data_IF_638830684873
#
_entry.id   IF_638830684873
#
_cell.length_a   1.000
_cell.length_b   1.000
_cell.length_c   1.000
_cell.angle_alpha   90.00
_cell.angle_beta   90.00
_cell.angle_gamma   90.00
#
_symmetry.space_group_name_H-M   'P 1'
#
loop_
_entity.id
_entity.type
_entity.pdbx_description
1 polymer ?
#
# COMPACT_ATOMS: atom_id res chain seq x y z
N UNK A 1 -30.87 -22.77 31.08
CA UNK A 1 -30.99 -20.97 31.04
C UNK A 1 -29.10 -20.38 30.99
N UNK A 2 -28.43 -20.33 30.49
CA UNK A 2 -28.09 -20.20 29.03
C UNK A 2 -26.95 -21.55 29.50
N UNK A 3 -27.02 -22.61 28.29
CA UNK A 3 -25.89 -23.81 28.47
C UNK A 3 -25.12 -24.21 27.26
N UNK A 4 -24.07 -23.89 27.53
CA UNK A 4 -22.85 -23.96 26.45
C UNK A 4 -22.81 -24.65 25.31
N UNK A 5 -24.24 -25.89 25.32
CA UNK A 5 -24.59 -26.91 23.86
C UNK A 5 -24.93 -25.51 22.98
N UNK A 6 -24.51 -26.02 21.79
CA UNK A 6 -24.64 -25.40 20.76
C UNK A 6 -26.17 -25.19 20.54
N UNK A 7 -26.83 -26.14 20.30
CA UNK A 7 -28.32 -26.05 19.91
C UNK A 7 -29.35 -25.40 20.77
N UNK A 8 -28.89 -25.19 22.06
CA UNK A 8 -29.52 -24.68 22.94
C UNK A 8 -29.39 -22.92 22.49
N UNK A 9 -27.85 -22.48 22.41
CA UNK A 9 -27.35 -21.01 22.35
C UNK A 9 -28.57 -20.30 20.76
N UNK A 10 -28.56 -21.77 19.99
CA UNK A 10 -29.19 -21.38 18.82
C UNK A 10 -30.62 -21.24 18.95
N UNK A 11 -31.48 -21.99 19.72
CA UNK A 11 -32.85 -21.87 19.76
C UNK A 11 -33.08 -20.61 20.81
N UNK A 12 -32.57 -20.36 21.36
CA UNK A 12 -32.00 -19.36 22.04
C UNK A 12 -32.34 -17.54 21.50
N UNK A 13 -31.01 -17.91 20.51
CA UNK A 13 -30.74 -16.67 19.87
C UNK A 13 -32.02 -16.38 19.24
N UNK A 14 -33.06 -17.34 18.56
CA UNK A 14 -33.48 -17.34 17.56
C UNK A 14 -34.78 -16.77 17.79
N UNK A 15 -35.64 -16.96 19.41
CA UNK A 15 -36.22 -16.84 19.89
C UNK A 15 -36.26 -15.25 20.45
N UNK A 16 -34.96 -15.07 20.98
CA UNK A 16 -34.78 -13.47 21.50
C UNK A 16 -34.80 -12.64 19.88
N UNK A 17 -34.18 -12.99 19.09
CA UNK A 17 -34.64 -12.61 17.88
C UNK A 17 -35.57 -11.98 17.44
N UNK A 18 -36.75 -13.53 17.23
CA UNK A 18 -38.06 -13.01 16.80
C UNK A 18 -38.26 -11.70 17.78
N UNK A 19 -38.51 -12.20 19.14
CA UNK A 19 -39.36 -11.15 20.11
C UNK A 19 -38.80 -9.89 19.62
N UNK A 20 -37.57 -9.80 19.69
CA UNK A 20 -37.10 -8.29 19.35
C UNK A 20 -37.59 -8.13 17.90
N UNK A 21 -37.79 -8.73 16.92
CA UNK A 21 -38.08 -7.92 16.01
C UNK A 21 -39.70 -7.82 16.03
N UNK A 22 -40.24 -8.71 16.21
CA UNK A 22 -42.08 -8.71 16.16
C UNK A 22 -42.44 -7.13 17.08
N UNK A 23 -41.26 -6.84 18.23
CA UNK A 23 -41.48 -5.83 18.64
C UNK A 23 -41.40 -4.09 18.40
N UNK A 24 -41.55 -4.32 17.30
CA UNK A 24 -41.21 -3.26 16.11
C UNK A 24 -42.92 -2.49 16.40
N UNK A 25 -43.85 -3.01 16.62
CA UNK A 25 -45.17 -2.22 16.21
C UNK A 25 -45.98 -2.42 17.75
N UNK A 26 -44.93 -2.58 19.20
CA UNK A 26 -45.43 -2.24 20.33
C UNK A 26 -45.26 -1.50 21.12
N UNK A 27 -46.04 -1.10 22.14
CA UNK A 27 -46.64 -0.13 23.15
C UNK A 27 -44.85 0.33 23.56
N UNK A 28 -44.64 1.79 24.48
CA UNK A 28 -43.16 1.60 24.75
C UNK A 28 -43.39 1.19 26.24
N UNK A 29 -44.38 0.69 26.93
CA UNK A 29 -44.86 -0.34 27.84
C UNK A 29 -44.81 -0.99 28.11
N UNK A 30 -45.09 -1.99 27.00
CA UNK A 30 -44.20 -3.44 26.13
C UNK A 30 -42.90 -3.23 25.95
N UNK A 31 -42.55 -2.55 25.05
CA UNK A 31 -40.85 -2.58 24.94
C UNK A 31 -40.18 -2.42 26.22
N UNK A 32 -40.27 -1.70 27.21
CA UNK A 32 -39.61 -1.54 28.49
C UNK A 32 -39.84 -2.75 29.24
N UNK A 33 -41.05 -3.67 29.17
CA UNK A 33 -40.93 -4.73 30.23
C UNK A 33 -40.51 -5.77 29.16
N UNK A 34 -40.05 -5.95 28.01
CA UNK A 34 -39.75 -7.14 26.92
C UNK A 34 -37.95 -6.44 27.23
N UNK A 35 -37.37 -5.64 27.49
CA UNK A 35 -35.71 -5.71 28.23
C UNK A 35 -35.73 -5.79 29.37
N UNK A 36 -36.37 -5.61 30.47
CA UNK A 36 -35.91 -5.86 31.82
C UNK A 36 -36.18 -7.34 32.09
N UNK A 37 -36.86 -8.16 31.01
CA UNK A 37 -36.61 -9.58 30.54
C UNK A 37 -35.53 -9.85 29.86
N UNK A 38 -35.32 -9.59 28.80
CA UNK A 38 -34.48 -9.83 27.69
C UNK A 38 -33.09 -9.65 28.06
N UNK A 39 -32.43 -8.63 28.35
CA UNK A 39 -31.37 -7.98 28.38
C UNK A 39 -30.40 -8.81 29.83
N UNK A 40 -30.77 -9.29 31.17
CA UNK A 40 -29.98 -10.34 31.48
C UNK A 40 -30.02 -11.62 30.94
N UNK A 41 -30.84 -12.04 30.03
CA UNK A 41 -30.60 -13.15 28.88
C UNK A 41 -29.35 -12.92 28.06
N UNK A 42 -29.65 -11.93 27.26
CA UNK A 42 -28.36 -11.78 26.28
C UNK A 42 -27.09 -11.43 27.27
N UNK A 43 -27.11 -11.00 28.06
CA UNK A 43 -25.91 -10.24 29.00
C UNK A 43 -25.30 -12.25 29.25
N UNK A 44 -26.26 -12.68 30.18
CA UNK A 44 -25.48 -13.87 30.27
C UNK A 44 -25.29 -14.80 29.25
N UNK A 45 -25.63 -15.01 28.25
CA UNK A 45 -25.66 -15.72 26.69
C UNK A 45 -24.07 -15.02 26.20
N UNK A 46 -23.54 -13.56 25.97
CA UNK A 46 -22.55 -13.05 25.86
C UNK A 46 -21.18 -13.35 26.35
N UNK A 47 -21.47 -13.46 27.86
CA UNK A 47 -20.45 -13.84 28.73
C UNK A 47 -19.81 -15.64 29.16
N UNK A 48 -21.59 -16.11 28.20
CA UNK A 48 -21.12 -17.72 28.09
C UNK A 48 -21.14 -17.85 26.49
N UNK A 49 -20.38 -17.60 25.36
CA UNK A 49 -19.95 -17.62 24.14
C UNK A 49 -18.87 -18.13 23.99
N UNK A 50 -18.80 -19.53 23.40
CA UNK A 50 -17.55 -20.17 22.72
C UNK A 50 -17.63 -19.93 21.10
N UNK A 51 -16.34 -20.19 20.11
CA UNK A 51 -16.43 -20.10 19.22
C UNK A 51 -17.57 -20.64 18.22
N UNK A 52 -17.78 -21.79 18.60
CA UNK A 52 -19.29 -22.85 18.13
C UNK A 52 -20.13 -21.84 18.29
N UNK A 53 -20.40 -21.19 19.45
CA UNK A 53 -21.67 -20.38 19.08
C UNK A 53 -21.69 -18.93 18.98
N UNK A 54 -20.79 -18.40 18.83
CA UNK A 54 -20.54 -16.92 18.75
C UNK A 54 -20.97 -16.49 17.28
N UNK A 55 -21.21 -17.00 16.35
CA UNK A 55 -21.33 -16.81 14.66
C UNK A 55 -22.97 -16.71 15.43
N UNK A 56 -24.19 -17.55 15.95
CA UNK A 56 -25.33 -17.75 16.00
C UNK A 56 -25.49 -16.56 16.49
N UNK A 57 -25.07 -15.63 17.87
CA UNK A 57 -25.22 -14.49 18.12
C UNK A 57 -24.75 -13.28 17.59
N UNK A 58 -24.27 -13.23 16.87
CA UNK A 58 -23.24 -12.45 15.83
C UNK A 58 -24.36 -11.99 15.04
N UNK A 59 -24.58 -12.78 14.00
CA UNK A 59 -26.10 -13.24 13.37
C UNK A 59 -27.52 -12.82 13.75
N UNK A 60 -28.14 -12.82 15.41
CA UNK A 60 -29.05 -12.40 15.66
C UNK A 60 -28.61 -11.04 16.20
N UNK A 61 -27.74 -10.47 16.48
CA UNK A 61 -27.65 -9.12 16.40
C UNK A 61 -27.17 -8.08 15.05
N UNK A 62 -26.68 -9.02 13.92
CA UNK A 62 -26.58 -7.94 12.79
C UNK A 62 -28.31 -7.82 12.05
N UNK A 63 -29.31 -9.06 12.56
CA UNK A 63 -30.43 -8.85 11.98
C UNK A 63 -31.25 -8.24 12.53
N UNK A 64 -30.84 -8.28 14.19
CA UNK A 64 -31.39 -6.97 14.73
C UNK A 64 -31.61 -5.69 14.66
N UNK A 65 -30.08 -5.48 14.50
CA UNK A 65 -29.42 -3.93 14.15
C UNK A 65 -29.82 -3.32 12.67
N UNK A 66 -30.22 -4.46 12.09
CA UNK A 66 -30.57 -4.11 10.22
C UNK A 66 -31.79 -3.36 10.35
N UNK A 67 -32.72 -3.88 10.87
CA UNK A 67 -34.12 -3.94 11.32
C UNK A 67 -35.26 -3.07 11.78
N UNK A 68 -34.46 -2.44 12.57
CA UNK A 68 -35.37 -1.84 13.62
C UNK A 68 -34.03 -0.69 14.23
N UNK A 69 -34.88 0.64 14.47
CA UNK A 69 -34.33 2.21 13.88
C UNK A 69 -33.71 2.40 15.45
N UNK A 70 -32.05 2.48 15.66
CA UNK A 70 -31.12 2.57 16.88
C UNK A 70 -31.96 2.93 17.89
N UNK A 71 -33.04 4.29 17.98
CA UNK A 71 -33.15 4.98 19.09
C UNK A 71 -34.45 3.79 19.69
N UNK A 72 -34.84 3.00 19.44
CA UNK A 72 -35.68 1.57 19.68
C UNK A 72 -34.94 0.77 20.15
N UNK A 73 -33.56 0.47 20.08
CA UNK A 73 -32.64 -0.34 20.43
C UNK A 73 -31.78 0.20 21.23
N UNK A 74 -31.88 1.26 22.22
CA UNK A 74 -30.94 2.33 23.13
C UNK A 74 -30.59 1.44 23.75
N UNK A 75 -31.50 0.87 24.61
CA UNK A 75 -31.57 -0.67 25.63
C UNK A 75 -30.57 -1.26 25.29
N UNK A 76 -30.44 -2.10 24.16
CA UNK A 76 -29.35 -3.33 23.99
C UNK A 76 -28.57 -2.60 23.34
N UNK A 77 -28.03 -1.57 22.45
CA UNK A 77 -26.54 -1.16 22.46
C UNK A 77 -26.28 -0.38 23.47
N UNK A 78 -26.78 -0.03 24.45
CA UNK A 78 -26.11 0.38 26.12
C UNK A 78 -25.60 -1.23 26.36
N UNK A 79 -25.95 -2.15 26.53
CA UNK A 79 -26.25 -2.95 26.97
C UNK A 79 -24.74 -3.92 26.30
N UNK A 80 -24.87 -3.92 24.93
CA UNK A 80 -23.35 -4.21 24.12
C UNK A 80 -22.44 -3.48 24.48
N UNK A 81 -22.29 -1.99 24.12
CA UNK A 81 -21.46 -1.08 24.47
C UNK A 81 -20.78 -1.03 25.94
N UNK A 82 -21.81 -1.36 27.41
CA UNK A 82 -21.24 -1.71 28.72
C UNK A 82 -20.18 -3.43 28.88
N UNK A 83 -20.89 -3.84 27.71
CA UNK A 83 -19.72 -5.32 27.77
C UNK A 83 -18.47 -5.31 27.14
N UNK A 84 -18.63 -3.90 25.80
CA UNK A 84 -17.56 -3.96 25.22
C UNK A 84 -16.94 -3.10 26.41
N UNK A 85 -16.98 -1.75 27.31
CA UNK A 85 -16.15 -1.06 28.40
C UNK A 85 -15.70 -2.54 29.40
N UNK A 86 -16.36 -3.51 29.43
CA UNK A 86 -15.57 -4.70 30.59
C UNK A 86 -14.69 -4.97 30.40
N UNK A 87 -13.41 -5.05 31.28
CA UNK A 87 -12.72 -5.70 31.46
C UNK A 87 -12.51 -7.30 31.07
N UNK A 88 -11.56 -7.77 29.78
CA UNK A 88 -11.30 -9.18 29.75
C UNK A 88 -10.25 -9.46 30.16
N UNK A 89 -10.05 -11.34 30.06
CA UNK A 89 -8.69 -12.18 30.54
C UNK A 89 -8.34 -12.62 29.39
N UNK A 90 -9.13 -12.88 28.41
CA UNK A 90 -8.28 -13.53 26.91
C UNK A 90 -9.08 -12.75 25.68
N UNK A 91 -8.17 -13.17 24.94
CA UNK A 91 -8.38 -12.74 23.57
C UNK A 91 -9.54 -13.14 22.79
N UNK A 92 -10.42 -14.32 23.11
CA UNK A 92 -11.60 -14.62 22.56
C UNK A 92 -12.98 -13.47 22.95
N UNK A 93 -13.07 -13.34 24.36
CA UNK A 93 -13.75 -12.65 24.85
C UNK A 93 -13.94 -11.35 24.26
N UNK A 94 -12.27 -10.77 24.10
CA UNK A 94 -12.61 -9.52 23.98
C UNK A 94 -12.42 -9.29 21.65
N UNK A 95 -12.38 -10.11 21.46
CA UNK A 95 -12.75 -10.29 19.71
C UNK A 95 -14.10 -10.43 19.99
N UNK A 96 -15.36 -11.02 20.53
CA UNK A 96 -16.63 -11.21 20.54
C UNK A 96 -16.97 -9.80 20.84
N UNK A 97 -16.16 -9.10 21.90
CA UNK A 97 -17.00 -7.80 21.98
C UNK A 97 -16.83 -6.90 21.30
N UNK A 98 -15.35 -6.66 20.32
CA UNK A 98 -15.39 -6.08 19.06
C UNK A 98 -15.93 -5.99 18.13
N UNK A 99 -16.19 -7.55 17.74
CA UNK A 99 -17.32 -7.52 16.77
C UNK A 99 -18.83 -7.21 17.17
N UNK A 100 -19.35 -7.47 18.30
CA UNK A 100 -20.35 -7.02 18.38
C UNK A 100 -20.91 -5.47 18.41
N UNK A 101 -19.86 -4.79 19.02
CA UNK A 101 -19.78 -3.09 18.38
C UNK A 101 -19.44 -2.63 17.30
N UNK A 102 -18.72 -3.66 16.94
CA UNK A 102 -18.40 -3.52 14.67
C UNK A 102 -20.09 -4.13 14.08
N UNK A 103 -20.22 -4.97 14.79
CA UNK A 103 -21.90 -5.18 14.08
C UNK A 103 -22.81 -4.35 13.64
N UNK A 104 -23.21 -3.50 15.16
CA UNK A 104 -24.14 -2.59 15.60
C UNK A 104 -23.03 -1.02 14.52
N UNK A 105 -22.03 -0.69 14.77
CA UNK A 105 -21.51 0.74 13.57
C UNK A 105 -21.64 -0.15 12.16
N UNK A 106 -21.39 -0.90 11.84
CA UNK A 106 -21.87 -1.29 10.18
C UNK A 106 -22.86 -1.36 9.69
N UNK A 107 -23.78 -1.54 10.67
CA UNK A 107 -25.46 -1.13 10.30
C UNK A 107 -25.93 -0.03 10.65
N UNK A 108 -25.74 0.64 11.55
CA UNK A 108 -26.27 2.02 12.13
C UNK A 108 -25.28 3.39 12.30
N UNK A 109 -24.08 3.26 12.00
CA UNK A 109 -23.05 3.91 12.26
C UNK A 109 -23.73 5.77 11.83
N UNK A 110 -24.40 5.45 9.90
CA UNK A 110 -24.57 6.83 9.83
C UNK A 110 -25.80 7.29 11.08
N UNK A 111 -26.68 6.78 11.99
CA UNK A 111 -27.90 6.96 12.38
C UNK A 111 -27.37 7.60 13.84
N UNK A 112 -25.71 7.04 13.86
CA UNK A 112 -25.33 7.29 15.61
C UNK A 112 -24.43 7.66 15.65
N UNK A 113 -24.04 9.36 15.16
CA UNK A 113 -22.83 10.08 15.29
C UNK A 113 -22.29 10.54 16.41
N UNK A 114 -23.24 10.60 17.32
CA UNK A 114 -23.36 10.83 18.76
C UNK A 114 -22.58 10.09 19.68
N UNK A 115 -22.56 9.06 18.72
CA UNK A 115 -21.63 7.77 20.10
C UNK A 115 -20.21 7.27 19.02
N UNK A 116 -20.59 7.74 17.95
CA UNK A 116 -18.92 7.01 17.01
C UNK A 116 -17.55 7.86 17.59
N UNK A 117 -17.86 9.13 17.62
CA UNK A 117 -16.74 9.62 18.36
C UNK A 117 -15.84 9.11 19.51
N UNK A 118 -16.63 8.54 20.65
CA UNK A 118 -16.79 8.05 21.83
C UNK A 118 -16.44 6.70 21.58
N UNK A 119 -16.59 5.89 20.62
CA UNK A 119 -16.48 4.48 20.18
C UNK A 119 -15.14 4.72 19.59
N UNK A 120 -14.76 5.44 18.66
CA UNK A 120 -13.19 5.28 17.83
C UNK A 120 -12.35 5.43 18.69
N UNK A 121 -12.56 6.44 19.84
CA UNK A 121 -11.61 7.09 20.99
C UNK A 121 -10.91 5.78 21.53
N UNK A 122 -12.21 4.99 21.93
CA UNK A 122 -11.85 3.85 22.77
C UNK A 122 -11.16 2.93 22.10
N UNK A 123 -11.33 2.65 20.80
CA UNK A 123 -11.16 1.47 19.80
C UNK A 123 -9.16 1.82 19.18
N UNK A 124 -9.29 3.41 18.94
CA UNK A 124 -8.10 3.70 19.15
C UNK A 124 -6.97 3.19 20.85
N UNK A 125 -7.46 3.91 21.63
CA UNK A 125 -7.02 3.74 22.90
C UNK A 125 -6.21 2.29 23.12
N UNK A 126 -7.77 1.35 23.07
CA UNK A 126 -7.28 -0.08 22.71
C UNK A 126 -6.20 -0.77 21.64
N UNK A 127 -6.09 0.05 20.46
CA UNK A 127 -4.96 -0.04 19.64
C UNK A 127 -3.37 0.13 19.98
N UNK A 128 -3.46 0.68 21.25
CA UNK A 128 -2.13 1.03 22.00
C UNK A 128 -2.08 0.26 23.04
N UNK A 129 -3.37 -0.06 23.57
CA UNK A 129 -3.48 -0.80 24.90
C UNK A 129 -2.90 -2.21 24.96
N UNK A 130 -3.73 -2.66 23.47
CA UNK A 130 -4.23 -4.28 24.03
C UNK A 130 -3.01 -5.16 23.48
N UNK A 131 -2.56 -6.66 24.62
CA UNK A 131 -1.59 -7.17 25.01
C UNK A 131 -1.52 -7.91 23.44
N UNK A 132 -2.81 -8.36 22.80
CA UNK A 132 -2.72 -9.18 21.99
C UNK A 132 -2.83 -9.21 20.61
N UNK A 133 -2.42 -9.00 19.72
CA UNK A 133 -1.52 -9.30 18.57
C UNK A 133 -2.25 -9.36 17.27
N UNK A 134 -3.28 -10.46 17.77
CA UNK A 134 -4.52 -10.70 16.42
C UNK A 134 -5.68 -10.11 16.90
N UNK A 135 -5.76 -8.91 17.73
CA UNK A 135 -7.04 -7.96 17.88
C UNK A 135 -6.74 -7.31 16.98
N UNK A 136 -5.60 -6.71 16.07
CA UNK A 136 -5.38 -6.00 15.32
C UNK A 136 -6.32 -5.58 13.96
N UNK A 137 -6.82 -6.88 13.36
CA UNK A 137 -7.43 -6.79 12.37
C UNK A 137 -8.97 -6.23 12.69
N UNK A 138 -9.38 -6.74 13.81
CA UNK A 138 -10.68 -6.36 14.52
C UNK A 138 -10.77 -4.76 14.94
N UNK A 139 -9.54 -4.25 15.52
CA UNK A 139 -9.46 -2.81 15.93
C UNK A 139 -9.70 -2.17 14.89
N UNK A 140 -8.73 -2.68 13.58
CA UNK A 140 -8.43 -1.95 12.13
C UNK A 140 -10.42 -1.77 11.60
N UNK A 141 -11.24 -2.91 11.87
CA UNK A 141 -12.45 -2.73 11.21
C UNK A 141 -13.27 -1.51 12.07
N UNK A 142 -12.74 -2.01 13.48
CA UNK A 142 -14.41 -0.87 14.19
C UNK A 142 -13.65 0.50 14.40
N UNK A 143 -12.37 0.91 13.82
CA UNK A 143 -11.65 2.14 13.48
C UNK A 143 -12.14 2.74 12.08
N UNK A 144 -12.25 1.33 11.12
CA UNK A 144 -12.86 2.11 9.95
C UNK A 144 -14.03 2.68 9.71
N UNK A 145 -15.67 1.62 10.31
CA UNK A 145 -16.36 1.70 10.03
C UNK A 145 -17.12 3.34 11.04
N UNK A 146 -16.31 3.08 11.90
CA UNK A 146 -16.41 4.48 12.66
C UNK A 146 -15.92 5.73 11.91
N UNK A 147 -14.69 5.50 11.42
CA UNK A 147 -14.36 6.97 10.59
C UNK A 147 -14.48 6.72 9.37
N UNK A 148 -14.88 5.92 8.53
CA UNK A 148 -15.42 5.76 7.08
C UNK A 148 -17.02 5.87 7.11
N UNK A 149 -17.67 6.40 8.03
CA UNK A 149 -19.24 6.56 7.57
C UNK A 149 -19.38 7.70 7.27
N UNK A 150 -19.10 9.20 7.32
CA UNK A 150 -19.00 10.36 6.58
C UNK A 150 -18.06 10.51 5.40
N UNK A 151 -18.37 9.53 4.69
CA UNK A 151 -17.92 9.59 2.92
C UNK A 151 -18.66 11.04 2.48
N UNK A 152 -17.56 11.71 1.79
CA UNK A 152 -18.05 13.30 1.53
C UNK A 152 -18.18 12.68 0.03
N UNK A 153 -19.42 13.67 -0.25
CA UNK A 153 -20.17 12.99 -1.50
C UNK A 153 -20.18 14.34 -2.47
N UNK A 154 -20.15 15.20 -1.44
CA UNK A 154 -19.40 17.28 -1.94
C UNK A 154 -18.68 17.54 -1.22
N UNK A 155 -18.37 18.60 -1.51
CA UNK A 155 -17.11 19.49 -0.58
C UNK A 155 -17.73 19.91 0.59
N UNK A 156 -18.72 19.05 1.34
CA UNK A 156 -19.38 19.77 2.71
C UNK A 156 -18.34 19.49 3.62
N UNK A 157 -18.09 20.49 4.83
CA UNK A 157 -17.30 19.55 5.76
C UNK A 157 -18.59 18.93 6.72
N UNK A 158 -18.43 17.50 7.05
CA UNK A 158 -18.99 16.79 7.47
C UNK A 158 -18.64 16.36 9.44
N UNK A 159 -19.00 17.69 9.99
CA UNK A 159 -17.53 17.27 11.08
C UNK A 159 -18.56 16.24 12.32
N UNK A 160 -19.96 15.89 11.99
CA UNK A 160 -20.38 15.34 13.39
C UNK A 160 -19.77 13.55 13.35
N UNK A 161 -18.46 13.33 12.47
CA UNK A 161 -18.09 12.06 12.15
C UNK A 161 -16.28 12.14 12.45
N UNK A 162 -16.19 10.84 13.55
CA UNK A 162 -14.57 10.77 13.77
C UNK A 162 -14.18 10.68 12.28
N UNK A 163 -12.64 11.50 11.94
CA UNK A 163 -11.28 11.57 10.95
C UNK A 163 -10.81 10.58 11.18
N UNK A 164 -10.34 9.27 10.41
CA UNK A 164 -8.83 9.05 10.90
C UNK A 164 -8.04 9.26 10.89
N UNK A 165 -7.74 11.08 9.89
CA UNK A 165 -6.50 11.68 10.26
C UNK A 165 -6.08 11.94 11.39
N UNK A 166 -7.21 12.57 12.15
CA UNK A 166 -6.57 12.80 13.74
C UNK A 166 -6.21 11.81 14.67
N UNK A 167 -6.37 10.72 14.24
CA UNK A 167 -5.74 9.36 15.27
C UNK A 167 -4.27 9.15 14.76
N UNK A 168 -4.38 9.30 13.22
CA UNK A 168 -3.05 8.66 12.49
C UNK A 168 -2.33 10.11 13.00
N UNK A 169 -2.20 11.22 12.68
CA UNK A 169 -1.65 12.41 13.37
C UNK A 169 -1.30 12.48 14.83
N UNK A 170 -2.40 12.01 15.92
CA UNK A 170 -1.93 11.84 17.27
C UNK A 170 -0.94 10.69 17.23
N UNK A 171 -0.82 9.28 16.45
CA UNK A 171 -0.19 8.47 16.90
C UNK A 171 1.12 8.94 15.98
N UNK A 172 1.08 9.38 14.94
CA UNK A 172 2.92 9.69 13.82
C UNK A 172 4.14 9.85 14.44
N UNK A 173 3.86 10.76 16.23
CA UNK A 173 5.31 11.26 16.65
C UNK A 173 5.77 10.11 17.47
N UNK A 174 4.97 9.39 18.01
CA UNK A 174 5.22 8.15 18.65
C UNK A 174 6.04 7.12 17.59
N UNK A 175 5.11 6.83 16.36
CA UNK A 175 5.67 5.52 15.50
C UNK A 175 7.34 5.72 14.61
N UNK A 176 7.40 7.31 14.81
CA UNK A 176 8.93 7.88 14.28
C UNK A 176 10.04 7.15 14.77
N UNK A 177 9.76 7.12 16.45
CA UNK A 177 10.83 6.19 17.36
C UNK A 177 11.18 4.62 15.97
N UNK A 178 10.18 4.06 15.32
CA UNK A 178 10.24 2.58 15.00
C UNK A 178 11.49 2.66 13.62
N UNK A 179 12.18 4.21 13.56
CA UNK A 179 12.95 4.22 12.30
C UNK A 179 14.01 4.14 12.95
N UNK A 180 14.68 4.44 14.21
CA UNK A 180 15.67 4.16 14.45
C UNK A 180 15.91 3.00 15.19
N UNK A 181 15.01 2.48 15.89
CA UNK A 181 14.48 1.38 17.34
C UNK A 181 15.23 0.00 16.35
N UNK A 182 16.20 -0.51 17.46
CA UNK A 182 17.29 -1.66 17.21
C UNK A 182 16.88 -2.71 18.31
N UNK A 183 16.54 -2.29 19.64
CA UNK A 183 15.88 -3.55 20.55
C UNK A 183 14.20 -3.52 20.15
N UNK A 184 14.26 -4.72 19.34
CA UNK A 184 12.99 -5.57 18.52
C UNK A 184 12.10 -6.62 19.76
N UNK A 185 12.44 -6.38 21.14
CA UNK A 185 12.20 -6.69 22.16
C UNK A 185 11.59 -5.87 22.99
N UNK A 186 11.94 -4.82 22.83
CA UNK A 186 11.53 -3.78 23.92
C UNK A 186 10.02 -3.53 24.18
N UNK A 187 9.00 -3.16 25.56
CA UNK A 187 7.70 -3.55 25.62
C UNK A 187 7.36 -1.87 24.53
N UNK A 188 7.75 -0.97 24.06
CA UNK A 188 8.02 -0.17 23.41
C UNK A 188 7.95 -0.55 21.70
N UNK A 189 8.80 -0.87 21.64
CA UNK A 189 8.64 -1.55 20.30
C UNK A 189 7.31 -2.46 19.74
N UNK A 190 6.98 -3.39 20.60
CA UNK A 190 6.40 -4.66 20.54
C UNK A 190 4.38 -3.46 20.32
N UNK A 191 4.64 -2.31 21.51
CA UNK A 191 3.47 -1.63 21.27
C UNK A 191 3.14 -0.94 19.55
N UNK A 192 4.54 0.20 19.94
CA UNK A 192 4.10 0.29 18.26
C UNK A 192 4.12 -0.30 16.86
N UNK A 193 4.52 -1.52 17.18
CA UNK A 193 4.48 -2.17 15.77
C UNK A 193 3.32 -2.92 15.62
N UNK A 194 2.46 -3.31 16.71
CA UNK A 194 1.04 -3.49 16.57
C UNK A 194 0.56 -2.48 16.67
N UNK A 195 0.48 -1.04 17.09
CA UNK A 195 -0.66 -0.17 16.49
C UNK A 195 -0.64 0.44 14.98
N UNK A 196 0.82 0.43 15.05
CA UNK A 196 0.43 0.25 13.10
C UNK A 196 0.27 -0.78 12.06
N UNK A 197 -0.08 -2.00 12.94
CA UNK A 197 -0.57 -2.94 12.35
C UNK A 197 -2.24 -2.46 11.74
N UNK A 198 -2.48 -2.15 12.71
CA UNK A 198 -3.90 -1.72 13.07
C UNK A 198 -4.27 -0.77 11.66
N UNK A 199 -3.36 0.54 11.47
CA UNK A 199 -3.15 0.99 10.54
C UNK A 199 -3.11 0.50 9.32
N UNK A 200 -2.00 -0.19 9.00
CA UNK A 200 -1.58 -0.84 7.75
C UNK A 200 -3.04 -2.03 7.51
N UNK A 201 -3.70 -2.57 8.56
CA UNK A 201 -5.20 -3.05 7.98
C UNK A 201 -6.46 -1.96 7.71
N UNK A 202 -5.73 -1.41 8.48
CA UNK A 202 -7.19 -0.28 7.73
C UNK A 202 -6.95 0.39 6.37
N UNK A 203 -5.92 0.71 6.00
CA UNK A 203 -5.36 1.14 4.98
C UNK A 203 -6.15 0.14 3.80
N UNK A 204 -5.46 -1.45 3.96
CA UNK A 204 -5.80 -2.41 3.10
C UNK A 204 -7.14 -2.66 3.16
N UNK A 205 -7.89 -2.17 3.94
CA UNK A 205 -9.39 -2.13 3.81
C UNK A 205 -10.09 -1.45 3.24
N UNK A 206 -9.54 -0.28 3.55
CA UNK A 206 -10.20 1.12 2.70
C UNK A 206 -9.79 1.36 1.14
N UNK A 207 -8.82 0.77 0.92
CA UNK A 207 -8.53 0.98 -0.73
C UNK A 207 -9.32 -0.30 -1.54
N UNK A 208 -10.00 -1.21 -0.45
CA UNK A 208 -10.25 -2.27 -0.98
C UNK A 208 -11.87 -2.16 -2.04
N UNK A 209 -12.15 -2.42 -3.22
CA UNK A 209 -13.25 -1.86 -4.42
C UNK A 209 -14.89 -2.34 -4.02
N UNK A 210 -14.82 -2.74 -2.39
CA UNK A 210 -16.43 -3.10 -1.91
C UNK A 210 -16.46 -1.98 -1.04
N UNK A 211 -15.39 -1.25 -0.52
CA UNK A 211 -15.61 -0.14 0.25
C UNK A 211 -15.65 1.60 -0.66
N UNK A 212 -16.54 2.48 -0.08
CA UNK A 212 -16.29 3.61 -0.45
C UNK A 212 -15.66 4.78 0.63
N UNK A 213 -14.23 4.61 0.11
CA UNK A 213 -13.71 5.68 1.11
C UNK A 213 -13.04 6.61 0.38
N UNK A 214 -12.87 7.81 1.05
CA UNK A 214 -12.10 8.88 0.98
C UNK A 214 -11.03 9.22 1.21
N UNK A 215 -9.65 9.02 0.32
CA UNK A 215 -8.55 8.59 0.59
C UNK A 215 -8.06 9.80 1.25
N UNK A 216 -7.36 10.02 1.77
CA UNK A 216 -7.04 11.21 2.88
C UNK A 216 -5.39 11.30 2.97
N UNK A 217 -4.43 11.94 2.42
CA UNK A 217 -3.30 12.47 2.66
C UNK A 217 -2.54 11.84 4.06
N UNK A 218 -3.39 11.99 5.03
CA UNK A 218 -3.06 11.62 6.59
C UNK A 218 -2.42 10.03 6.04
N UNK A 219 -2.96 9.26 5.30
CA UNK A 219 -2.57 7.92 5.17
C UNK A 219 -0.97 7.80 4.59
N UNK A 220 -0.78 8.34 3.65
CA UNK A 220 0.66 8.81 3.07
C UNK A 220 1.72 9.21 4.11
N UNK A 221 1.21 9.95 4.95
CA UNK A 221 2.33 10.25 6.39
C UNK A 221 2.99 8.63 6.73
N UNK A 222 2.04 8.04 7.21
CA UNK A 222 2.44 6.82 7.55
C UNK A 222 3.44 5.76 6.59
N UNK A 223 3.50 6.19 5.11
CA UNK A 223 4.85 5.29 4.23
C UNK A 223 5.97 5.53 4.92
N UNK A 224 6.58 6.39 5.04
CA UNK A 224 8.12 6.70 5.23
C UNK A 224 8.27 5.24 6.37
N UNK A 225 7.23 4.97 7.66
CA UNK A 225 7.83 4.15 8.63
C UNK A 225 7.24 2.88 7.82
N UNK A 226 5.91 2.67 7.50
CA UNK A 226 5.64 1.17 6.72
C UNK A 226 6.84 0.85 5.83
N UNK A 227 7.42 1.50 4.52
CA UNK A 227 7.96 1.33 4.24
C UNK A 227 10.12 0.93 4.71
N UNK A 228 9.79 1.90 5.30
CA UNK A 228 11.30 1.19 6.56
C UNK A 228 10.78 -0.11 7.40
N UNK A 229 9.63 -0.15 7.88
CA UNK A 229 9.49 -1.44 8.83
C UNK A 229 9.12 -2.71 7.81
N UNK A 230 8.83 -2.88 6.73
CA UNK A 230 8.76 -4.01 5.96
C UNK A 230 10.04 -4.48 5.26
N UNK A 231 11.09 -3.60 5.91
CA UNK A 231 12.62 -4.28 5.88
C UNK A 231 13.09 -4.58 6.98
N UNK A 232 12.59 -4.61 7.81
CA UNK A 232 13.07 -4.69 9.68
C UNK A 232 13.52 -6.30 9.21
N UNK A 233 14.65 -6.13 10.22
CA UNK A 233 14.90 -7.67 10.41
C UNK A 233 13.90 -8.46 11.24
N UNK A 234 13.22 -8.09 12.32
CA UNK A 234 12.66 -8.37 13.20
C UNK A 234 11.94 -10.17 12.87
N UNK A 235 11.96 -11.44 13.41
CA UNK A 235 11.46 -12.54 12.72
C UNK A 235 10.01 -12.64 12.77
N UNK A 236 9.03 -11.72 13.71
CA UNK A 236 7.49 -11.83 13.79
C UNK A 236 6.90 -11.65 11.84
N UNK A 237 6.79 -12.86 11.60
CA UNK A 237 6.60 -13.15 10.16
C UNK A 237 5.17 -12.22 9.19
N UNK A 238 4.63 -12.05 10.31
CA UNK A 238 3.55 -11.05 9.86
C UNK A 238 3.41 -9.60 9.82
N UNK A 239 4.09 -9.07 10.47
CA UNK A 239 4.05 -7.81 10.54
C UNK A 239 4.58 -6.65 9.51
N UNK A 240 5.69 -7.37 8.90
CA UNK A 240 6.30 -6.81 7.88
C UNK A 240 5.57 -7.04 5.88
N UNK A 241 4.69 -8.01 6.41
CA UNK A 241 3.66 -8.46 5.35
C UNK A 241 2.78 -7.59 5.85
N UNK A 242 2.03 -6.95 6.45
CA UNK A 242 1.20 -6.23 6.31
C UNK A 242 1.76 -4.85 6.29
N UNK A 243 3.13 -4.12 6.43
CA UNK A 243 3.29 -3.34 5.93
C UNK A 243 3.49 -2.95 4.31
N UNK A 244 4.10 -4.22 3.82
CA UNK A 244 4.07 -4.10 2.22
C UNK A 244 3.17 -4.24 1.70
N UNK A 245 2.02 -5.13 2.35
CA UNK A 245 0.31 -4.81 1.42
C UNK A 245 0.38 -3.82 1.75
N UNK A 246 -0.29 -2.60 2.86
CA UNK A 246 -0.64 -1.30 3.31
C UNK A 246 0.11 -0.51 1.92
N UNK A 247 1.35 -0.67 1.64
CA UNK A 247 2.72 0.07 0.48
C UNK A 247 1.97 -0.22 -0.40
N UNK A 248 1.58 -1.33 -0.84
CA UNK A 248 1.22 -1.93 -2.43
C UNK A 248 -0.46 -1.39 -2.67
N UNK A 249 -0.83 -0.93 -1.31
CA UNK A 249 -2.93 -0.41 -1.67
C UNK A 249 -2.25 0.76 -1.80
N UNK A 250 -1.50 1.58 -0.60
CA UNK A 250 -1.54 2.53 -1.64
C UNK A 250 -0.82 3.38 -2.85
N UNK A 251 0.00 2.62 -3.01
CA UNK A 251 0.91 2.66 -4.28
C UNK A 251 -0.40 2.33 -5.63
N UNK A 252 -1.41 1.19 -5.60
CA UNK A 252 -2.61 1.34 -6.45
C UNK A 252 -3.94 2.58 -6.15
N UNK A 253 -3.91 3.14 -5.55
CA UNK A 253 -4.79 3.71 -4.64
C UNK A 253 -5.21 4.92 -6.20
N UNK A 254 -5.84 5.12 -6.46
CA UNK A 254 -6.51 6.42 -6.99
C UNK A 254 -7.02 7.45 -6.27
N UNK A 255 -6.24 8.60 -6.53
CA UNK A 255 -6.55 9.95 -5.41
C UNK A 255 -6.88 11.21 -6.16
N UNK A 256 -7.87 11.89 -5.07
CA UNK A 256 -8.01 13.34 -5.43
C UNK A 256 -6.41 13.96 -6.28
N UNK A 257 -6.46 15.05 -6.96
CA UNK A 257 -5.42 15.31 -7.53
C UNK A 257 -4.73 16.40 -6.35
N UNK A 258 -5.63 16.98 -5.46
CA UNK A 258 -5.02 17.92 -4.27
C UNK A 258 -3.83 16.87 -3.63
N UNK A 259 -4.01 15.66 -3.16
CA UNK A 259 -2.87 14.44 -2.31
C UNK A 259 -1.40 14.14 -2.88
N UNK A 260 -1.75 14.47 -4.76
CA UNK A 260 -0.69 13.75 -5.08
C UNK A 260 0.74 14.90 -4.70
N UNK A 261 0.50 16.27 -4.65
CA UNK A 261 1.97 17.20 -3.82
C UNK A 261 2.61 16.54 -2.89
N UNK A 262 1.38 15.84 -2.02
CA UNK A 262 1.64 15.64 -0.29
C UNK A 262 2.41 14.18 -0.25
N UNK A 263 1.81 13.31 -1.40
CA UNK A 263 2.98 11.75 -2.18
C UNK A 263 3.94 12.24 -2.39
N UNK A 264 4.39 12.87 -3.50
CA UNK A 264 5.50 13.52 -3.58
C UNK A 264 6.69 13.77 -2.92
N UNK A 265 5.62 14.78 -2.11
CA UNK A 265 7.09 15.19 -1.12
C UNK A 265 7.41 14.06 0.31
N UNK A 266 6.46 13.34 0.33
CA UNK A 266 6.84 11.67 0.99
C UNK A 266 7.70 10.96 0.51
N UNK A 267 7.64 10.50 -0.58
CA UNK A 267 8.60 10.21 -1.97
C UNK A 267 9.76 10.24 -1.64
N UNK A 268 10.16 11.80 -1.68
CA UNK A 268 11.29 12.09 -1.56
C UNK A 268 12.07 12.31 -0.18
N UNK A 269 11.36 12.03 0.96
CA UNK A 269 12.13 11.53 2.19
C UNK A 269 12.71 9.94 1.89
N UNK A 270 11.42 9.14 1.62
CA UNK A 270 11.70 7.83 1.61
C UNK A 270 13.35 7.45 0.16
N UNK A 271 13.28 8.20 -0.78
CA UNK A 271 14.52 8.17 -1.55
C UNK A 271 15.73 8.02 -1.30
N UNK A 272 15.62 9.07 0.63
CA UNK A 272 16.54 9.29 1.18
C UNK A 272 17.06 8.45 2.06
N UNK A 273 16.50 7.43 1.92
CA UNK A 273 16.53 6.06 2.96
C UNK A 273 18.48 5.11 2.84
N UNK A 274 18.83 4.97 3.99
CA UNK A 274 19.45 4.11 3.84
C UNK A 274 20.07 3.26 3.11
N UNK A 275 18.57 2.36 3.37
CA UNK A 275 18.43 0.90 2.69
C UNK A 275 18.07 1.02 1.15
N UNK A 276 18.55 0.23 0.35
CA UNK A 276 18.67 0.67 -0.91
C UNK A 276 17.73 -0.66 -1.59
N UNK A 277 17.05 -1.25 -0.48
CA UNK A 277 15.73 -2.45 -1.08
C UNK A 277 14.65 -1.46 -0.84
N UNK A 278 14.61 -0.44 0.07
CA UNK A 278 13.50 0.22 0.49
C UNK A 278 13.70 1.38 -0.80
N UNK A 279 14.69 2.07 -0.82
CA UNK A 279 15.00 3.13 -2.06
C UNK A 279 14.34 2.36 -3.45
N UNK A 280 14.65 1.17 -4.13
CA UNK A 280 13.66 -0.21 -5.09
C UNK A 280 12.74 0.01 -4.78
N UNK A 281 11.66 -0.31 -3.82
CA UNK A 281 10.41 -0.24 -3.40
C UNK A 281 9.98 1.23 -3.32
N UNK A 282 10.43 2.18 -3.29
CA UNK A 282 9.96 3.70 -3.27
C UNK A 282 9.47 3.84 -5.11
N UNK A 283 10.50 2.98 -5.53
CA UNK A 283 10.29 3.65 -6.94
C UNK A 283 9.60 2.40 -7.70
N UNK A 284 8.80 1.07 -6.95
CA UNK A 284 7.86 0.53 -7.70
C UNK A 284 6.24 1.10 -6.98
N UNK A 285 6.69 1.75 -5.96
CA UNK A 285 5.20 2.66 -5.64
C UNK A 285 5.64 3.34 -6.30
N UNK A 286 6.16 4.13 -7.35
CA UNK A 286 5.95 5.58 -7.60
C UNK A 286 5.19 5.18 -9.23
N UNK A 287 5.84 4.02 -9.63
CA UNK A 287 5.46 3.31 -11.15
C UNK A 287 4.23 2.70 -11.09
N UNK A 288 3.75 2.10 -10.04
CA UNK A 288 2.41 1.90 -9.76
C UNK A 288 0.90 3.29 -9.71
N UNK A 289 1.89 3.94 -8.50
CA UNK A 289 1.03 5.19 -8.42
C UNK A 289 0.51 6.19 -9.67
N UNK A 290 1.92 6.26 -10.55
CA UNK A 290 1.55 7.13 -11.13
C UNK A 290 0.66 6.16 -12.59
N UNK A 291 0.94 4.98 -12.77
CA UNK A 291 -0.25 4.48 -13.56
C UNK A 291 -1.61 4.77 -12.89
N UNK A 292 -1.68 4.64 -11.93
CA UNK A 292 -2.89 4.35 -11.55
C UNK A 292 -3.65 5.97 -11.71
N UNK A 293 -2.53 7.05 -11.16
CA UNK A 293 -3.20 8.33 -11.30
C UNK A 293 -2.76 9.51 -12.53
N UNK A 294 -2.82 8.44 -13.94
CA UNK A 294 -1.97 8.94 -14.83
C UNK A 294 -2.79 9.94 -15.59
N UNK A 295 -4.60 10.49 -15.42
CA UNK A 295 -4.95 11.50 -15.55
C UNK A 295 -4.91 12.66 -14.87
N UNK A 296 -4.72 12.12 -13.79
CA UNK A 296 -3.88 13.62 -12.96
C UNK A 296 -2.68 14.13 -13.38
N UNK A 297 -1.57 13.35 -13.75
CA UNK A 297 -0.51 13.78 -14.20
C UNK A 297 -0.25 14.47 -15.19
N UNK A 298 -0.82 14.18 -16.16
CA UNK A 298 -1.06 14.48 -17.57
C UNK A 298 -1.32 15.77 -17.64
N UNK A 299 -2.15 16.08 -16.71
CA UNK A 299 -3.16 17.83 -16.23
C UNK A 299 -2.44 18.73 -15.91
N UNK A 300 -1.02 17.61 -15.21
CA UNK A 300 0.02 18.68 -14.59
C UNK A 300 1.49 18.71 -14.33
N UNK A 301 2.34 19.39 -15.99
CA UNK A 301 3.49 19.23 -16.12
C UNK A 301 4.58 19.49 -15.00
N UNK A 302 4.08 20.14 -13.69
CA UNK A 302 4.67 20.45 -12.66
C UNK A 302 5.10 18.86 -11.62
N UNK A 303 4.14 18.06 -11.49
CA UNK A 303 4.27 16.82 -11.14
C UNK A 303 4.79 15.67 -11.96
N UNK A 304 4.69 15.92 -13.13
CA UNK A 304 5.57 15.10 -14.19
C UNK A 304 7.27 15.85 -14.12
N UNK A 305 7.26 17.09 -14.09
CA UNK A 305 8.72 17.06 -13.60
C UNK A 305 9.22 17.34 -12.68
N UNK A 306 8.65 16.59 -11.43
CA UNK A 306 9.19 16.32 -10.15
C UNK A 306 9.59 15.09 -10.41
N UNK A 307 8.43 13.87 -10.72
CA UNK A 307 9.08 12.55 -11.15
C UNK A 307 10.38 12.56 -12.08
N UNK A 308 10.53 13.71 -13.34
CA UNK A 308 11.85 13.29 -13.62
C UNK A 308 12.46 13.66 -12.58
N UNK A 309 12.77 14.57 -12.22
CA UNK A 309 14.27 15.23 -11.30
C UNK A 309 14.47 13.85 -10.29
N UNK A 310 13.34 12.89 -10.02
CA UNK A 310 13.30 11.94 -9.10
C UNK A 310 13.75 10.93 -9.75
N UNK A 311 13.45 10.52 -10.79
CA UNK A 311 14.19 9.28 -12.10
C UNK A 311 15.85 9.48 -12.11
N UNK A 312 16.27 11.71 -12.65
CA UNK A 312 17.18 11.79 -12.56
C UNK A 312 18.31 11.40 -11.55
N UNK A 313 18.15 11.57 -10.11
CA UNK A 313 18.65 11.17 -9.20
C UNK A 313 18.97 9.85 -8.98
N UNK A 314 17.58 8.87 -9.13
CA UNK A 314 17.59 7.60 -8.43
C UNK A 314 18.75 6.70 -9.59
N UNK A 315 18.62 7.31 -10.90
CA UNK A 315 19.56 6.40 -11.84
C UNK A 315 20.79 6.72 -11.97
N UNK A 316 21.41 7.30 -10.87
CA UNK A 316 22.72 7.69 -10.58
C UNK A 316 23.01 7.72 -9.24
N UNK A 317 21.99 6.25 -8.61
CA UNK A 317 22.39 5.93 -7.36
C UNK A 317 23.51 5.34 -7.26
N UNK A 318 24.20 5.04 -6.15
CA UNK A 318 25.40 4.36 -5.86
C UNK A 318 25.12 2.97 -6.13
N UNK A 319 23.93 2.19 -5.66
CA UNK A 319 23.28 1.03 -5.71
C UNK A 319 22.87 0.33 -7.10
N UNK A 320 23.29 -0.64 -7.97
CA UNK A 320 23.20 -1.22 -9.47
C UNK A 320 21.73 -0.97 -9.44
N UNK A 321 20.71 -1.75 -8.30
CA UNK A 321 19.09 -1.83 -8.60
C UNK A 321 18.64 -1.07 -8.36
N UNK A 322 18.65 0.29 -7.64
CA UNK A 322 18.30 1.15 -7.76
C UNK A 322 18.13 2.17 -9.14
N UNK A 323 19.38 2.14 -9.68
CA UNK A 323 19.49 2.61 -10.94
C UNK A 323 18.85 1.91 -12.23
N UNK A 324 19.18 0.25 -12.02
CA UNK A 324 18.12 -0.61 -12.62
C UNK A 324 16.46 -0.23 -12.62
N UNK A 325 15.76 0.45 -11.63
CA UNK A 325 14.58 0.01 -11.22
C UNK A 325 14.49 1.65 -11.89
N UNK A 326 14.82 2.59 -11.48
CA UNK A 326 14.61 3.88 -11.53
C UNK A 326 14.30 3.70 -13.76
N UNK A 327 15.54 3.06 -14.41
CA UNK A 327 15.47 3.26 -16.01
C UNK A 327 14.16 2.12 -16.24
N UNK A 328 13.38 1.66 -15.05
CA UNK A 328 12.08 0.98 -15.57
C UNK A 328 10.93 2.33 -15.81
N UNK A 329 11.05 2.84 -14.31
CA UNK A 329 9.96 4.01 -14.03
C UNK A 329 10.47 4.77 -15.44
N UNK A 330 11.88 5.59 -15.87
CA UNK A 330 11.67 6.46 -17.09
C UNK A 330 11.34 5.81 -18.09
N UNK A 331 11.53 4.37 -18.40
CA UNK A 331 10.53 3.54 -19.28
C UNK A 331 9.38 3.78 -19.38
N UNK A 332 8.91 3.49 -18.81
CA UNK A 332 7.00 3.94 -18.40
C UNK A 332 7.08 5.18 -18.60
N UNK A 333 7.40 6.08 -18.26
CA UNK A 333 7.02 8.06 -18.07
C UNK A 333 7.20 7.88 -19.84
N UNK A 334 8.37 7.34 -20.89
CA UNK A 334 8.66 7.49 -22.26
C UNK A 334 7.40 6.82 -22.75
N UNK A 335 7.08 5.64 -22.58
CA UNK A 335 5.71 5.14 -23.29
C UNK A 335 4.20 5.73 -22.84
N UNK A 336 4.28 6.16 -21.63
CA UNK A 336 2.94 6.91 -21.33
C UNK A 336 3.08 8.74 -22.00
N UNK A 337 3.91 9.05 -22.68
CA UNK A 337 4.59 10.08 -23.62
C UNK A 337 4.58 11.37 -22.48
N UNK A 338 4.79 10.77 -21.19
CA UNK A 338 4.17 11.96 -20.01
C UNK A 338 5.56 13.06 -20.18
N UNK A 339 6.64 12.78 -20.57
CA UNK A 339 7.89 13.58 -21.02
C UNK A 339 7.64 14.07 -22.40
N UNK A 340 7.73 15.20 -22.04
CA UNK A 340 7.66 16.14 -23.40
C UNK A 340 9.35 17.08 -24.49
N UNK A 341 10.18 16.69 -23.25
CA UNK A 341 11.40 17.08 -23.74
C UNK A 341 12.58 16.12 -24.05
N UNK A 342 12.13 14.95 -24.35
CA UNK A 342 12.75 13.50 -24.99
C UNK A 342 14.07 14.07 -24.89
N UNK A 343 14.37 15.05 -26.51
CA UNK A 343 15.35 15.12 -26.88
C UNK A 343 16.62 15.61 -25.91
N UNK A 344 16.11 16.69 -24.87
CA UNK A 344 17.01 17.47 -24.14
C UNK A 344 17.44 16.11 -22.96
N UNK A 345 16.08 15.43 -22.79
CA UNK A 345 17.10 14.17 -21.65
C UNK A 345 17.82 13.44 -22.75
N UNK A 346 17.53 13.00 -24.03
CA UNK A 346 18.45 11.61 -24.58
C UNK A 346 20.09 12.66 -24.86
N UNK A 347 19.99 13.54 -24.53
CA UNK A 347 21.50 14.52 -24.85
C UNK A 347 22.20 14.79 -23.05
N UNK A 348 21.75 14.86 -22.67
CA UNK A 348 21.70 14.62 -20.94
C UNK A 348 22.61 13.01 -20.85
N UNK A 349 21.58 12.15 -20.95
CA UNK A 349 21.66 10.50 -20.97
C UNK A 349 22.98 10.48 -22.28
N UNK A 350 23.25 10.47 -23.13
CA UNK A 350 24.28 10.93 -23.91
C UNK A 350 25.86 11.23 -23.45
N UNK A 351 25.70 12.56 -22.70
CA UNK A 351 26.87 13.31 -21.90
C UNK A 351 26.95 12.44 -20.73
N UNK A 352 26.07 11.65 -20.11
CA UNK A 352 26.91 11.00 -19.16
C UNK A 352 27.13 8.96 -19.25
N UNK A 353 27.15 9.27 -20.24
CA UNK A 353 27.57 7.78 -20.89
C UNK A 353 28.79 7.72 -21.36
N UNK A 354 28.85 9.27 -21.93
CA UNK A 354 30.43 9.85 -22.50
C UNK A 354 31.76 9.89 -21.32
N UNK A 355 30.97 9.70 -20.04
CA UNK A 355 31.96 9.95 -18.85
C UNK A 355 32.97 9.33 -18.68
N UNK A 356 34.58 9.32 -19.23
CA UNK A 356 35.65 8.80 -18.94
C UNK A 356 35.91 8.24 -18.29
N UNK A 357 36.59 7.03 -18.04
CA UNK A 357 37.09 5.86 -17.09
C UNK A 357 38.10 6.42 -17.06
N UNK A 358 38.50 6.44 -15.63
CA UNK A 358 39.82 6.75 -15.31
C UNK A 358 40.91 5.08 -15.85
N UNK A 359 41.87 5.87 -16.76
CA UNK A 359 43.10 4.42 -16.88
C UNK A 359 43.83 4.39 -15.57
N UNK A 360 44.12 5.12 -14.86
CA UNK A 360 45.29 4.84 -13.39
C UNK A 360 44.29 3.57 -12.25
N UNK A 361 45.05 2.71 -12.03
CA UNK A 361 44.58 1.51 -11.08
C UNK A 361 44.84 1.60 -9.96
N UNK A 362 45.09 2.85 -9.41
CA UNK A 362 45.84 3.21 -8.11
C UNK A 362 44.41 2.97 -7.36
N UNK A 363 45.30 2.24 -6.25
CA UNK A 363 44.47 2.51 -4.67
C UNK A 363 43.48 3.86 -4.44
N UNK A 364 44.36 5.13 -5.07
CA UNK A 364 44.08 6.34 -4.45
C UNK A 364 42.74 6.48 -5.54
N UNK A 365 42.39 6.17 -6.54
CA UNK A 365 42.01 6.75 -7.99
C UNK A 365 39.96 5.29 -7.97
N UNK A 366 40.53 4.56 -6.97
CA UNK A 366 39.47 3.30 -6.80
C UNK A 366 38.00 4.17 -6.72
N UNK A 367 37.84 5.33 -5.96
CA UNK A 367 36.23 5.77 -6.01
C UNK A 367 36.48 6.62 -6.88
N UNK A 368 36.90 7.72 -7.32
CA UNK A 368 36.98 8.18 -9.11
C UNK A 368 36.40 7.12 -9.94
N UNK A 369 36.68 5.64 -10.16
CA UNK A 369 36.54 4.66 -11.22
C UNK A 369 34.97 4.72 -10.91
N UNK A 370 35.01 4.26 -9.68
CA UNK A 370 33.26 3.81 -9.21
C UNK A 370 32.51 4.56 -9.43
N UNK A 371 33.04 5.87 -9.31
CA UNK A 371 31.95 7.31 -9.63
C UNK A 371 31.81 7.51 -11.37
N UNK A 372 32.81 7.32 -12.13
CA UNK A 372 32.87 7.35 -13.56
C UNK A 372 31.87 6.37 -13.78
N UNK A 373 32.20 5.19 -13.44
CA UNK A 373 31.21 3.50 -13.88
C UNK A 373 29.79 4.07 -13.84
N UNK A 374 29.30 4.52 -12.01
CA UNK A 374 28.43 4.84 -12.13
C UNK A 374 27.52 5.74 -13.09
N UNK A 375 27.88 7.06 -13.15
CA UNK A 375 27.57 8.14 -14.29
C UNK A 375 27.41 7.50 -15.35
N UNK A 376 28.24 6.50 -16.14
CA UNK A 376 28.40 6.17 -17.60
C UNK A 376 27.38 5.08 -17.18
N UNK A 377 27.28 4.20 -16.71
CA UNK A 377 26.02 3.10 -16.72
C UNK A 377 24.52 3.95 -16.05
N UNK A 378 24.64 5.12 -15.92
CA UNK A 378 23.40 5.87 -15.70
C UNK A 378 22.83 6.37 -17.03
N UNK A 379 23.84 7.02 -17.77
CA UNK A 379 23.66 7.36 -19.39
C UNK A 379 23.21 6.11 -19.80
N UNK A 380 23.72 4.84 -20.19
CA UNK A 380 23.79 3.79 -20.51
C UNK A 380 21.76 3.23 -20.29
N UNK A 381 21.57 3.19 -19.45
CA UNK A 381 20.30 3.01 -18.64
C UNK A 381 19.46 3.81 -19.37
N UNK A 382 19.57 5.25 -19.31
CA UNK A 382 18.60 5.82 -19.87
C UNK A 382 18.62 5.85 -21.47
N UNK A 383 19.65 5.78 -21.81
CA UNK A 383 19.68 5.14 -23.31
C UNK A 383 18.90 4.32 -23.70
N UNK A 384 19.06 3.07 -23.11
CA UNK A 384 18.52 1.52 -23.17
C UNK A 384 16.93 1.90 -22.80
N UNK A 385 16.11 3.06 -21.70
CA UNK A 385 15.22 2.96 -21.67
C UNK A 385 14.03 3.39 -22.93
N UNK A 386 15.22 4.39 -23.67
CA UNK A 386 14.20 4.96 -24.71
C UNK A 386 13.76 3.56 -25.65
N UNK A 387 14.99 3.02 -26.16
CA UNK A 387 14.33 1.36 -26.44
C UNK A 387 13.83 0.97 -26.26
N UNK A 388 13.47 0.76 -24.14
CA UNK A 388 12.84 -0.20 -23.69
C UNK A 388 11.38 -0.03 -23.88
N UNK A 389 10.90 1.27 -24.08
CA UNK A 389 9.58 2.33 -24.42
C UNK A 389 8.93 2.05 -25.38
N UNK A 390 9.75 1.69 -26.39
CA UNK A 390 9.07 1.36 -27.98
C UNK A 390 8.98 -0.42 -28.25
N UNK A 391 8.24 -1.29 -27.84
CA UNK A 391 8.47 -2.92 -27.47
C UNK A 391 7.83 -3.35 -28.88
N UNK A 392 7.09 -2.45 -29.82
CA UNK A 392 6.58 -2.68 -31.13
C UNK A 392 7.09 -2.10 -32.21
N UNK A 393 7.99 -1.29 -32.20
CA UNK A 393 8.90 -0.07 -32.83
C UNK A 393 9.95 0.30 -32.77
N UNK A 394 10.85 1.14 -33.46
CA UNK A 394 11.71 2.06 -33.25
C UNK A 394 11.33 3.68 -32.40
N UNK A 395 12.10 3.60 -31.70
CA UNK A 395 12.57 5.22 -31.15
C UNK A 395 12.42 5.91 -32.46
N UNK A 396 12.46 7.17 -32.96
CA UNK A 396 13.30 7.92 -33.71
C UNK A 396 13.87 8.01 -33.55
N UNK A 397 15.04 8.09 -32.56
CA UNK A 397 16.56 8.69 -32.17
C UNK A 397 17.59 6.73 -31.98
N UNK A 398 16.59 5.77 -32.56
CA UNK A 398 17.24 4.46 -32.76
C UNK A 398 18.60 4.59 -33.32
N UNK A 399 18.90 5.08 -34.19
CA UNK A 399 20.55 4.81 -34.77
C UNK A 399 21.44 5.77 -34.11
N UNK A 400 20.85 6.99 -33.43
CA UNK A 400 21.76 7.14 -32.56
C UNK A 400 22.27 6.46 -31.26
N UNK A 401 20.75 6.69 -30.76
CA UNK A 401 21.48 5.94 -29.53
C UNK A 401 22.08 4.65 -29.48
N UNK A 402 21.94 3.66 -30.78
CA UNK A 402 22.31 2.34 -30.82
C UNK A 402 24.31 2.87 -31.17
N UNK A 403 24.16 3.87 -31.94
CA UNK A 403 25.84 4.15 -32.19
C UNK A 403 25.94 4.31 -31.11
N UNK A 404 25.90 5.10 -29.96
CA UNK A 404 26.34 5.40 -28.84
C UNK A 404 26.63 4.07 -27.55
N UNK A 405 25.73 3.40 -27.49
CA UNK A 405 25.31 2.30 -27.12
C UNK A 405 26.56 1.04 -27.63
N UNK A 406 26.77 0.61 -28.81
CA UNK A 406 27.80 0.23 -28.99
C UNK A 406 29.10 0.53 -29.03
N UNK A 407 29.66 1.65 -28.73
CA UNK A 407 30.59 1.85 -27.76
C UNK A 407 31.12 1.31 -26.96
N UNK A 408 30.51 1.20 -26.19
CA UNK A 408 30.06 0.99 -24.59
C UNK A 408 30.16 -0.84 -24.56
N UNK A 409 29.82 -1.80 -25.49
CA UNK A 409 29.53 -3.07 -25.51
C UNK A 409 31.14 -3.91 -24.32
N UNK A 410 32.38 -3.49 -24.83
CA UNK A 410 33.35 -3.64 -23.70
C UNK A 410 33.87 -3.25 -22.95
N UNK A 411 33.08 -2.07 -22.13
CA UNK A 411 32.57 -1.63 -21.01
C UNK A 411 32.74 -2.53 -19.77
N UNK A 412 33.56 -2.14 -18.59
CA UNK A 412 32.84 -3.08 -17.46
C UNK A 412 31.96 -2.96 -17.17
N UNK A 413 31.70 -4.22 -15.75
CA UNK A 413 30.33 -4.45 -15.36
C UNK A 413 30.08 -3.09 -14.73
N UNK A 414 28.79 -2.99 -14.81
CA UNK A 414 27.59 -3.51 -15.14
C UNK A 414 27.21 -3.13 -16.65
N UNK A 415 27.72 -2.25 -17.21
CA UNK A 415 27.44 -1.60 -18.43
C UNK A 415 27.48 -2.83 -19.59
N UNK A 416 28.37 -3.49 -19.65
CA UNK A 416 28.32 -4.18 -20.94
C UNK A 416 27.15 -4.89 -20.81
N UNK A 417 26.74 -5.83 -19.71
CA UNK A 417 25.57 -6.53 -19.74
C UNK A 417 24.10 -6.05 -19.79
N UNK A 418 24.01 -4.81 -19.30
CA UNK A 418 22.49 -3.86 -19.62
C UNK A 418 22.87 -4.22 -20.95
N UNK A 419 23.51 -3.40 -21.92
CA UNK A 419 23.30 -3.21 -23.03
C UNK A 419 22.93 -4.62 -23.65
N UNK A 420 23.73 -5.44 -23.55
CA UNK A 420 23.39 -6.70 -24.25
C UNK A 420 22.00 -7.69 -23.35
N UNK A 421 21.79 -7.06 -22.47
CA UNK A 421 20.41 -7.69 -22.11
C UNK A 421 19.36 -6.43 -22.47
N UNK A 422 19.37 -5.51 -22.37
CA UNK A 422 18.26 -3.98 -23.81
C UNK A 422 18.21 -4.92 -24.81
N UNK A 423 19.77 -5.41 -25.85
CA UNK A 423 19.11 -5.70 -26.99
C UNK A 423 18.92 -7.11 -27.35
N UNK A 424 19.28 -8.12 -26.09
CA UNK A 424 18.19 -9.47 -26.01
C UNK A 424 16.75 -9.22 -25.90
N UNK A 425 16.60 -8.40 -25.15
CA UNK A 425 15.19 -8.17 -24.84
C UNK A 425 14.61 -7.50 -26.35
N UNK A 426 14.77 -6.44 -26.53
CA UNK A 426 14.23 -5.50 -27.78
C UNK A 426 14.09 -6.81 -28.99
N UNK A 427 15.17 -7.83 -29.28
CA UNK A 427 15.21 -8.89 -30.17
C UNK A 427 13.41 -9.67 -29.87
N UNK A 428 13.72 -10.16 -28.67
CA UNK A 428 12.49 -11.06 -28.22
C UNK A 428 11.20 -10.13 -28.63
N UNK A 429 10.84 -9.02 -27.91
CA UNK A 429 9.74 -8.46 -28.39
C UNK A 429 9.62 -8.02 -29.90
N UNK A 430 10.42 -7.78 -30.39
CA UNK A 430 10.19 -7.78 -32.06
C UNK A 430 10.65 -8.48 -33.00
N UNK A 431 11.01 -9.78 -32.78
CA UNK A 431 11.07 -10.95 -33.14
C UNK A 431 10.21 -12.17 -33.04
N UNK A 432 9.04 -11.34 -33.29
CA UNK A 432 7.79 -12.48 -32.98
C UNK A 432 7.55 -13.85 -34.60
N UNK A 433 8.30 -14.93 -34.41
CA UNK A 433 8.13 -15.43 -35.32
C UNK A 433 8.75 -14.74 -36.40
N UNK A 434 8.32 -15.82 -38.04
CA UNK A 434 9.24 -14.94 -39.05
C UNK A 434 8.87 -13.55 -39.55
N UNK A 435 7.55 -13.66 -39.49
CA UNK A 435 6.92 -12.14 -39.85
C UNK A 435 7.90 -10.91 -39.01
N UNK A 436 7.40 -11.19 -37.21
CA UNK A 436 8.16 -10.14 -36.58
C UNK A 436 9.48 -10.20 -36.99
N UNK A 437 10.84 -11.15 -37.39
CA UNK A 437 11.56 -11.46 -37.69
C UNK A 437 11.81 -9.93 -39.36
N UNK A 438 11.18 -10.65 -40.13
CA UNK A 438 11.27 -10.21 -41.57
C UNK A 438 11.17 -8.26 -41.35
N UNK A 439 10.17 -7.86 -40.26
CA UNK A 439 9.66 -6.50 -40.10
C UNK A 439 11.19 -6.32 -39.44
N UNK A 440 11.86 -6.57 -38.36
CA UNK A 440 12.98 -6.20 -38.04
C UNK A 440 14.10 -6.02 -38.68
N UNK A 441 14.23 -7.16 -39.20
CA UNK A 441 15.64 -7.24 -40.72
C UNK A 441 15.17 -6.02 -41.60
N UNK A 442 13.97 -5.74 -41.87
CA UNK A 442 13.94 -4.59 -42.97
C UNK A 442 14.02 -3.34 -41.91
N UNK A 443 13.89 -3.21 -40.79
CA UNK A 443 14.05 -1.01 -40.14
C UNK A 443 15.48 -1.51 -39.66
N UNK A 444 16.36 -2.44 -39.66
CA UNK A 444 17.33 -2.05 -39.25
C UNK A 444 18.73 -1.85 -40.63
N UNK A 445 19.57 -1.47 -40.32
CA UNK A 445 21.20 -1.13 -41.52
C UNK A 445 21.88 -2.65 -41.18
N UNK A 446 22.79 -2.53 -41.81
CA UNK A 446 23.42 -4.03 -42.20
C UNK A 446 24.43 -4.11 -40.74
N UNK A 447 25.08 -3.17 -40.17
CA UNK A 447 25.78 -2.75 -38.95
C UNK A 447 25.18 -3.59 -37.63
N UNK A 448 23.64 -2.71 -37.77
CA UNK A 448 22.57 -3.46 -36.50
C UNK A 448 22.47 -5.03 -36.59
N UNK A 449 22.28 -4.93 -37.61
CA UNK A 449 21.35 -6.56 -37.79
C UNK A 449 22.71 -7.22 -37.57
N UNK A 450 24.24 -6.91 -38.26
CA UNK A 450 25.43 -7.95 -37.08
C UNK A 450 25.54 -7.93 -35.92
N UNK A 451 24.96 -7.02 -34.83
CA UNK A 451 24.74 -6.97 -33.85
C UNK A 451 24.09 -7.06 -32.90
N UNK A 452 22.77 -7.11 -33.67
CA UNK A 452 21.47 -7.46 -32.81
C UNK A 452 21.15 -8.95 -33.24
N UNK A 453 21.41 -9.14 -34.59
CA UNK A 453 21.00 -10.47 -34.76
C UNK A 453 21.18 -11.62 -34.95
N UNK A 454 22.77 -11.67 -34.77
CA UNK A 454 24.03 -12.15 -34.34
C UNK A 454 25.16 -12.01 -32.96
N UNK A 455 25.54 -11.64 -33.09
CA UNK A 455 26.54 -10.95 -32.05
C UNK A 455 26.11 -10.68 -30.38
N UNK A 456 24.84 -10.20 -30.40
CA UNK A 456 24.83 -9.94 -29.13
C UNK A 456 23.54 -11.00 -28.41
N UNK A 457 23.30 -11.95 -29.76
CA UNK A 457 22.60 -13.45 -28.88
C UNK A 457 23.75 -14.30 -28.43
N UNK A 458 24.36 -13.83 -27.57
CA UNK A 458 25.58 -14.48 -26.56
C UNK A 458 24.29 -15.74 -25.64
N UNK A 459 24.05 -16.66 -26.44
CA UNK A 459 23.03 -17.58 -25.53
C UNK A 459 23.34 -17.91 -24.40
N UNK A 460 22.40 -17.87 -23.24
CA UNK A 460 22.68 -17.97 -21.94
C UNK A 460 24.32 -19.06 -21.35
N UNK A 461 25.00 -18.78 -20.37
CA UNK A 461 25.92 -19.27 -20.35
C UNK A 461 26.10 -21.00 -19.92
N UNK A 462 24.59 -22.06 -20.81
CA UNK A 462 24.65 -23.22 -20.18
C UNK A 462 24.42 -23.82 -22.03
N UNK A 463 24.64 -22.60 -23.08
CA UNK A 463 24.37 -22.93 -24.64
C UNK A 463 26.06 -22.79 -24.86
N UNK A 464 26.70 -23.86 -24.92
CA UNK A 464 28.10 -24.17 -25.36
C UNK A 464 27.88 -23.98 -26.85
#
# INVERSE_FOLDING_TARGET
MVEKKSNVQFTASTIFKGIVLGSKYWTFEMSQNMWKLLLPIFKKAVKNLTPETFQVWNECVISIANEIDPNRLHWFFNAIFEEFDAPTGNTFDESVKHNLVQDIIHKQAWRMADKLHTLSEKLFDRSLQSPFSNLSMSLSVGLFYTSNTGVRLDDRAYTAYPEIKNYINRLYPELEVLLTETDFNSPRYIKLTRALKVFCSYISMGLNLRFYSDVDASWYKLYPIMAHMENSPDPSDSFQDSCGSANGRLAAAMVKPEIIPKVLEVFEQVNKSISWTTRVKNILFLQVFLSNNLPSFLKNPLWISNCRKIVMTLIQDDQIQVREQAAKLLNGMLHYTLLTDTKELLDEFKKLGQTKLPSDKRPSTAEKTKNAIKLRHAGILGMCAFIDAHPYDLPEDFEVIFKELKAHLNDPHPISKTIKKTMSDFKRTHCDGWTGYKKLYAMLNEEQKELILTDLAASPSYFA
#
